data_IF_933669691861
#
_entry.id   IF_933669691861
#
_cell.length_a   1.000
_cell.length_b   1.000
_cell.length_c   1.000
_cell.angle_alpha   90.00
_cell.angle_beta   90.00
_cell.angle_gamma   90.00
#
_symmetry.space_group_name_H-M   'P 1'
#
loop_
_entity.id
_entity.type
_entity.pdbx_description
1 polymer ?
#
# COMPACT_ATOMS: atom_id res chain seq x y z
N UNK A 1 6.80 -57.18 -24.14
CA UNK A 1 7.40 -56.49 -22.85
C UNK A 1 6.99 -57.14 -21.59
N UNK A 2 7.49 -57.40 -20.77
CA UNK A 2 6.65 -57.91 -19.63
C UNK A 2 6.20 -56.90 -18.66
N UNK A 3 4.98 -56.80 -17.96
CA UNK A 3 3.62 -56.18 -17.14
C UNK A 3 4.76 -55.78 -16.37
N UNK A 4 5.78 -55.88 -15.62
CA UNK A 4 6.13 -54.82 -14.75
C UNK A 4 6.76 -53.73 -15.52
N UNK A 5 7.31 -53.50 -16.42
CA UNK A 5 8.15 -52.40 -17.23
C UNK A 5 6.64 -51.71 -17.62
N UNK A 6 5.81 -52.25 -18.12
CA UNK A 6 4.62 -51.26 -18.21
C UNK A 6 3.96 -50.47 -17.02
N UNK A 7 4.24 -51.39 -16.11
CA UNK A 7 3.72 -50.71 -14.39
C UNK A 7 4.76 -49.33 -14.56
N UNK A 8 5.79 -49.45 -14.31
CA UNK A 8 7.05 -48.50 -13.77
C UNK A 8 6.66 -47.57 -14.62
N UNK A 9 6.72 -47.61 -15.62
CA UNK A 9 6.58 -46.79 -17.24
C UNK A 9 5.09 -45.86 -17.06
N UNK A 10 4.13 -46.46 -16.33
CA UNK A 10 2.99 -45.73 -15.85
C UNK A 10 2.83 -45.31 -14.76
N UNK A 11 3.76 -45.59 -13.82
CA UNK A 11 4.11 -45.00 -12.46
C UNK A 11 5.07 -43.55 -12.77
N UNK A 12 6.03 -43.74 -13.85
CA UNK A 12 6.95 -42.36 -14.09
C UNK A 12 5.93 -41.49 -15.01
N UNK A 13 5.00 -41.82 -15.30
CA UNK A 13 3.86 -40.72 -16.19
C UNK A 13 3.49 -40.12 -15.08
N UNK A 14 2.91 -40.92 -14.14
CA UNK A 14 1.62 -40.56 -13.13
C UNK A 14 2.92 -39.68 -12.39
N UNK A 15 3.89 -39.45 -12.36
CA UNK A 15 4.41 -38.69 -11.39
C UNK A 15 4.96 -37.35 -11.77
N UNK A 16 5.29 -37.86 -13.15
CA UNK A 16 5.52 -36.41 -13.96
C UNK A 16 3.79 -35.55 -14.03
N UNK A 17 3.23 -36.10 -14.75
CA UNK A 17 1.60 -35.18 -13.60
C UNK A 17 1.53 -34.69 -13.22
N UNK A 18 1.73 -35.17 -11.75
CA UNK A 18 1.59 -34.46 -10.25
C UNK A 18 2.69 -33.86 -10.04
N UNK A 19 4.03 -33.57 -10.76
CA UNK A 19 4.25 -32.41 -11.02
C UNK A 19 4.13 -31.35 -11.37
N UNK A 20 3.65 -31.62 -12.65
CA UNK A 20 3.10 -30.18 -13.32
C UNK A 20 2.22 -29.97 -12.75
N UNK A 21 1.30 -30.50 -11.86
CA UNK A 21 0.25 -29.91 -11.01
C UNK A 21 0.71 -29.26 -9.47
N UNK A 22 1.61 -29.40 -9.48
CA UNK A 22 2.47 -29.03 -8.28
C UNK A 22 2.91 -27.39 -8.86
N UNK A 23 3.27 -26.88 -10.14
CA UNK A 23 3.55 -25.95 -10.38
C UNK A 23 2.37 -24.84 -10.88
N UNK A 24 1.47 -25.10 -11.23
CA UNK A 24 0.21 -24.68 -11.59
C UNK A 24 -0.54 -24.06 -9.81
N UNK A 25 -0.44 -24.98 -9.02
CA UNK A 25 -1.12 -24.38 -7.78
C UNK A 25 -0.68 -23.22 -6.80
N UNK A 26 0.62 -22.41 -7.63
CA UNK A 26 0.83 -20.86 -6.76
C UNK A 26 -0.06 -20.20 -7.37
N UNK A 27 -0.43 -20.18 -8.66
CA UNK A 27 -0.80 -18.75 -9.47
C UNK A 27 -1.66 -17.82 -8.61
N UNK A 28 -2.49 -17.66 -7.77
CA UNK A 28 -2.98 -16.82 -7.59
C UNK A 28 -2.84 -16.60 -5.71
N UNK A 29 -2.18 -17.05 -5.36
CA UNK A 29 -1.95 -16.98 -3.76
C UNK A 29 -0.28 -16.57 -3.92
N UNK A 30 0.47 -16.99 -4.90
CA UNK A 30 1.77 -16.12 -4.84
C UNK A 30 1.62 -15.17 -5.62
N UNK A 31 1.25 -14.84 -6.93
CA UNK A 31 0.77 -13.69 -7.90
C UNK A 31 0.57 -12.76 -6.77
N UNK A 32 -0.63 -12.84 -5.84
CA UNK A 32 -1.24 -11.50 -4.65
C UNK A 32 0.08 -11.18 -4.12
N UNK A 33 0.84 -12.29 -3.40
CA UNK A 33 1.23 -12.19 -2.37
C UNK A 33 2.73 -11.67 -3.39
N UNK A 34 3.20 -11.81 -4.39
CA UNK A 34 4.34 -10.94 -4.96
C UNK A 34 3.85 -9.42 -5.06
N UNK A 35 2.35 -9.50 -5.91
CA UNK A 35 2.25 -7.89 -5.65
C UNK A 35 1.73 -7.45 -4.43
N UNK A 36 1.66 -7.79 -3.48
CA UNK A 36 1.26 -7.39 -2.17
C UNK A 36 2.84 -6.77 -1.99
N UNK A 37 3.46 -7.51 -1.88
CA UNK A 37 5.16 -7.40 -1.17
C UNK A 37 5.54 -6.36 -2.26
N UNK A 38 5.50 -6.23 -3.69
CA UNK A 38 5.99 -5.36 -4.64
C UNK A 38 4.94 -3.48 -4.07
N UNK A 39 4.04 -3.60 -3.21
CA UNK A 39 3.22 -2.70 -2.97
C UNK A 39 3.92 -1.87 -2.00
N UNK A 40 4.42 -3.60 -0.79
CA UNK A 40 4.61 -2.24 0.66
C UNK A 40 6.19 -1.79 0.34
N UNK A 41 7.05 -1.99 -0.80
CA UNK A 41 7.81 -1.57 -0.41
C UNK A 41 7.97 0.02 -1.48
N UNK A 42 6.94 0.34 -1.90
CA UNK A 42 6.55 1.69 -2.16
C UNK A 42 5.94 2.66 -1.20
N UNK A 43 5.65 1.58 0.02
CA UNK A 43 4.86 2.45 0.94
C UNK A 43 5.67 3.95 1.58
N UNK A 44 6.50 3.32 2.35
CA UNK A 44 7.18 4.35 2.57
C UNK A 44 8.24 5.50 1.65
N UNK A 45 8.67 5.06 0.38
CA UNK A 45 8.82 6.47 -0.30
C UNK A 45 7.88 7.47 -0.74
N UNK A 46 6.63 6.78 -0.71
CA UNK A 46 5.60 7.26 -1.41
C UNK A 46 4.70 8.40 -0.01
N UNK A 47 5.27 7.52 1.19
CA UNK A 47 4.55 7.89 2.65
C UNK A 47 5.28 9.31 2.69
N UNK A 48 6.88 8.96 2.31
CA UNK A 48 7.69 10.15 2.88
C UNK A 48 7.36 11.22 1.55
N UNK A 49 7.19 11.39 0.52
CA UNK A 49 6.88 12.04 -0.80
C UNK A 49 5.53 13.08 0.06
N UNK A 50 4.36 12.30 0.24
CA UNK A 50 3.29 12.69 0.96
C UNK A 50 3.21 13.73 1.82
N UNK A 51 3.97 13.19 2.40
CA UNK A 51 4.39 13.63 3.83
C UNK A 51 5.02 15.12 3.39
N UNK A 52 5.60 15.17 2.84
CA UNK A 52 7.00 16.63 1.97
C UNK A 52 5.64 17.62 1.21
N UNK A 53 4.82 17.20 0.24
CA UNK A 53 3.89 17.99 -0.37
C UNK A 53 2.90 18.58 0.58
N UNK A 54 2.62 17.57 1.78
CA UNK A 54 1.72 17.94 2.71
C UNK A 54 2.18 19.24 3.76
N UNK A 55 3.70 19.08 3.75
CA UNK A 55 4.18 20.19 4.57
C UNK A 55 4.09 21.13 4.02
N UNK A 56 4.65 21.27 2.60
CA UNK A 56 4.41 22.39 1.90
C UNK A 56 2.98 23.50 1.20
N UNK A 57 2.17 22.57 1.16
CA UNK A 57 0.55 23.23 1.30
C UNK A 57 0.24 23.51 2.58
N UNK A 58 0.69 22.80 3.57
CA UNK A 58 -0.11 23.53 5.09
C UNK A 58 0.76 24.33 5.17
N UNK A 59 1.78 24.91 4.94
CA UNK A 59 2.34 26.07 5.29
C UNK A 59 1.90 27.12 4.26
N UNK A 60 1.67 27.14 3.46
CA UNK A 60 0.40 28.10 2.46
C UNK A 60 -0.71 28.41 3.05
N UNK A 61 -1.34 27.14 3.37
CA UNK A 61 -2.58 27.17 4.15
C UNK A 61 -2.49 27.92 5.24
N UNK A 62 -1.35 28.18 6.59
CA UNK A 62 -0.96 28.75 7.36
C UNK A 62 -1.25 30.24 7.08
N UNK A 63 0.08 30.60 6.02
CA UNK A 63 -0.15 31.57 5.56
C UNK A 63 -1.40 32.38 5.10
N UNK A 64 -1.71 31.71 4.37
CA UNK A 64 -3.60 32.36 3.35
C UNK A 64 -4.39 32.64 5.09
N UNK A 65 -4.18 31.50 5.98
CA UNK A 65 -4.90 32.09 7.61
C UNK A 65 -4.42 33.23 8.47
N UNK A 66 -3.38 33.41 8.61
CA UNK A 66 -2.60 34.15 9.09
C UNK A 66 -2.95 35.59 8.45
N UNK A 67 -2.67 35.56 7.36
CA UNK A 67 -3.21 37.09 6.40
C UNK A 67 -4.70 37.44 6.92
N UNK A 68 -5.50 36.32 6.81
CA UNK A 68 -7.12 36.77 6.83
C UNK A 68 -7.34 36.67 8.25
N UNK A 69 -6.77 36.26 9.69
CA UNK A 69 -6.61 36.38 11.05
C UNK A 69 -6.52 37.97 10.85
N UNK A 70 -4.87 38.77 10.27
CA UNK A 70 -5.17 40.50 10.26
C UNK A 70 -5.86 40.94 9.59
N UNK A 71 -6.75 40.61 8.45
CA UNK A 71 -7.74 41.69 8.16
C UNK A 71 -9.32 41.39 8.65
N UNK A 72 -9.19 40.89 9.65
CA UNK A 72 -10.46 40.73 10.43
C UNK A 72 -11.58 40.40 10.01
N UNK A 73 -11.36 38.88 9.38
CA UNK A 73 -12.33 38.31 8.68
C UNK A 73 -13.38 37.41 9.40
N UNK A 74 -14.74 37.49 9.33
CA UNK A 74 -15.36 37.03 10.18
C UNK A 74 -15.29 35.44 10.17
N UNK A 75 -15.28 35.11 8.55
CA UNK A 75 -14.85 33.57 8.67
C UNK A 75 -13.35 32.85 9.07
N UNK A 76 -12.80 33.41 9.56
CA UNK A 76 -11.43 32.94 10.37
C UNK A 76 -11.38 32.15 11.10
N UNK A 77 -12.60 31.71 12.00
CA UNK A 77 -12.37 31.01 12.59
C UNK A 77 -12.99 29.66 12.26
N UNK A 78 -13.70 29.49 11.18
CA UNK A 78 -14.19 28.71 10.17
C UNK A 78 -12.74 28.22 9.54
N UNK A 79 -12.02 29.04 8.54
CA UNK A 79 -10.96 28.52 8.20
C UNK A 79 -9.80 28.21 9.00
N UNK A 80 -9.46 29.03 10.13
CA UNK A 80 -8.64 28.14 11.24
C UNK A 80 -8.82 26.42 11.45
N UNK A 81 -9.91 26.31 11.72
CA UNK A 81 -10.89 25.41 12.03
C UNK A 81 -10.11 24.24 11.09
N UNK A 82 -10.82 24.61 9.66
CA UNK A 82 -10.50 23.64 8.66
C UNK A 82 -9.31 23.61 8.41
N UNK A 83 -8.55 24.30 8.13
CA UNK A 83 -6.47 24.26 8.13
C UNK A 83 -6.17 23.76 9.19
N UNK A 84 -6.46 23.70 10.68
CA UNK A 84 -5.87 23.01 11.91
C UNK A 84 -6.43 21.22 11.58
N UNK A 85 -8.05 21.06 11.16
CA UNK A 85 -8.35 19.80 10.91
C UNK A 85 -7.47 19.37 9.79
N UNK A 86 -6.88 19.54 8.71
CA UNK A 86 -6.54 18.82 7.43
C UNK A 86 -5.10 18.91 8.01
N UNK A 87 -4.10 19.91 8.62
CA UNK A 87 -3.21 19.15 9.07
C UNK A 87 -3.05 18.27 10.78
N UNK A 88 -4.19 18.03 10.91
CA UNK A 88 -4.48 16.75 11.89
C UNK A 88 -4.27 15.75 11.15
N UNK A 89 -5.28 15.77 10.73
CA UNK A 89 -5.88 14.80 9.67
C UNK A 89 -4.59 14.18 8.90
N UNK A 90 -3.65 14.93 8.18
CA UNK A 90 -2.54 14.48 7.46
C UNK A 90 -1.17 13.51 8.41
N UNK A 91 -1.10 14.30 9.45
CA UNK A 91 -0.60 13.35 10.32
C UNK A 91 -0.90 12.07 10.77
N UNK A 92 -2.06 12.06 11.16
CA UNK A 92 -3.17 10.63 11.91
C UNK A 92 -3.16 9.84 10.35
N UNK A 93 -2.67 10.49 8.83
CA UNK A 93 -2.72 9.57 8.12
C UNK A 93 -1.51 8.58 7.86
N UNK A 94 -0.43 9.20 7.88
CA UNK A 94 0.67 8.46 8.40
C UNK A 94 0.73 7.62 8.83
N UNK A 95 0.58 7.54 10.50
CA UNK A 95 0.42 6.48 11.20
C UNK A 95 -0.53 5.48 10.77
N UNK A 96 -2.11 5.74 10.01
CA UNK A 96 -2.79 4.63 9.81
C UNK A 96 -2.15 4.38 8.74
N UNK A 97 -1.53 4.24 7.85
CA UNK A 97 -0.97 3.57 6.66
C UNK A 97 0.06 2.72 7.43
N UNK A 98 0.73 3.31 7.91
CA UNK A 98 2.10 2.33 8.77
C UNK A 98 1.32 1.06 9.59
N UNK A 99 0.25 1.62 10.15
CA UNK A 99 -0.25 0.60 10.94
C UNK A 99 -1.22 -0.56 10.32
N UNK A 100 -1.67 -0.03 8.74
CA UNK A 100 -2.54 -1.28 8.07
C UNK A 100 -1.33 -1.77 7.06
N UNK A 101 -0.20 -1.17 7.00
CA UNK A 101 0.80 -2.36 6.27
C UNK A 101 1.71 -2.67 6.95
N UNK A 102 1.50 -2.60 8.47
CA UNK A 102 2.54 -3.24 9.45
C UNK A 102 4.04 -3.01 9.95
N UNK A 103 4.23 -1.91 9.07
CA UNK A 103 5.50 -0.68 9.39
C UNK A 103 5.80 0.10 10.47
#
# INVERSE_FOLDING_TARGET
MTVKTKKLFAFAALSMLAAQSSFAQGGGSTGINAATSSLTSYVDPVSTLILAIGAVVGLIGGVRVYIKWNSGDQDINKELMSWGGSCLFLVLVSVVIKAFFGV
#
